data_IF_457331943890
#
_entry.id   IF_457331943890
#
_cell.length_a   1.000
_cell.length_b   1.000
_cell.length_c   1.000
_cell.angle_alpha   90.00
_cell.angle_beta   90.00
_cell.angle_gamma   90.00
#
_symmetry.space_group_name_H-M   'P 1'
#
loop_
_entity.id
_entity.type
_entity.pdbx_description
1 polymer ?
#
# COMPACT_ATOMS: atom_id res chain seq x y z
N UNK A 1 29.51 -0.01 13.07
CA UNK A 1 27.62 -0.12 13.27
C UNK A 1 27.82 1.18 13.67
N UNK A 2 27.21 2.11 12.81
CA UNK A 2 27.34 3.27 13.39
C UNK A 2 25.91 3.50 14.58
N UNK A 3 25.34 3.82 15.34
CA UNK A 3 24.13 4.00 16.15
C UNK A 3 23.10 4.96 16.04
N UNK A 4 22.57 4.22 15.76
CA UNK A 4 20.82 4.93 15.27
C UNK A 4 20.84 7.01 15.27
N UNK A 5 21.10 7.14 16.56
CA UNK A 5 22.19 8.05 17.15
C UNK A 5 23.15 9.10 16.64
N UNK A 6 23.89 8.60 15.92
CA UNK A 6 24.90 9.17 15.23
C UNK A 6 24.64 9.56 13.56
N UNK A 7 23.14 9.44 13.16
CA UNK A 7 23.16 9.50 11.53
C UNK A 7 22.73 11.09 11.66
N UNK A 8 22.90 11.81 10.96
CA UNK A 8 21.95 12.72 10.51
C UNK A 8 20.61 13.12 10.58
N UNK A 9 19.65 13.66 11.78
CA UNK A 9 18.36 14.08 12.31
C UNK A 9 17.71 13.91 10.85
N UNK A 10 17.68 13.84 9.70
CA UNK A 10 17.15 13.66 8.40
C UNK A 10 17.41 12.49 7.85
N UNK A 11 17.90 11.34 8.10
CA UNK A 11 18.43 9.91 7.77
C UNK A 11 17.84 9.41 8.87
N UNK A 12 17.72 10.02 9.98
CA UNK A 12 16.97 9.10 11.43
C UNK A 12 15.15 9.27 11.33
N UNK A 13 14.98 10.52 10.79
CA UNK A 13 13.58 10.92 10.12
C UNK A 13 13.04 9.69 9.17
N UNK A 14 13.57 9.99 8.23
CA UNK A 14 13.84 8.39 7.17
C UNK A 14 13.13 7.39 7.55
N UNK A 15 14.48 6.84 7.88
CA UNK A 15 14.31 5.38 8.34
C UNK A 15 13.10 5.58 9.71
N UNK A 16 12.21 5.90 10.30
CA UNK A 16 11.12 6.43 11.33
C UNK A 16 9.82 6.38 10.40
N UNK A 17 10.32 7.19 9.65
CA UNK A 17 8.56 6.93 8.45
C UNK A 17 8.47 5.84 8.04
N UNK A 18 9.97 5.31 7.32
CA UNK A 18 9.77 3.99 6.48
C UNK A 18 9.66 2.71 7.70
N UNK A 19 9.86 2.84 8.76
CA UNK A 19 9.11 1.73 9.74
C UNK A 19 7.75 2.00 10.25
N UNK A 20 7.12 3.31 10.72
CA UNK A 20 5.84 3.73 10.43
C UNK A 20 5.14 3.13 9.55
N UNK A 21 5.27 3.26 8.12
CA UNK A 21 4.74 2.92 6.76
C UNK A 21 4.68 1.22 7.27
N UNK A 22 5.83 0.75 7.04
CA UNK A 22 6.10 -0.90 7.58
C UNK A 22 4.67 -1.22 9.07
N UNK A 23 4.47 -0.73 9.90
CA UNK A 23 3.75 -0.86 11.05
C UNK A 23 2.02 -0.73 10.35
N UNK A 24 2.20 0.48 9.49
CA UNK A 24 0.74 0.62 9.16
C UNK A 24 0.48 -0.22 7.96
N UNK A 25 1.56 -1.33 7.30
CA UNK A 25 1.16 -2.91 6.29
C UNK A 25 0.45 -3.36 7.27
N UNK A 26 0.92 -3.69 8.43
CA UNK A 26 1.04 -4.70 9.29
C UNK A 26 -0.57 -4.38 9.84
N UNK A 27 -0.66 -3.09 10.29
CA UNK A 27 -2.43 -2.55 10.69
C UNK A 27 -3.25 -3.03 9.52
N UNK A 28 -2.89 -2.51 8.64
CA UNK A 28 -4.06 -2.79 7.55
C UNK A 28 -3.89 -4.52 7.14
N UNK A 29 -3.40 -5.35 7.31
CA UNK A 29 -3.05 -6.62 7.37
C UNK A 29 -4.44 -7.02 8.58
N UNK A 30 -4.25 -6.51 9.61
CA UNK A 30 -4.47 -6.97 10.87
C UNK A 30 -6.55 -6.00 10.54
N UNK A 31 -6.71 -5.27 9.74
CA UNK A 31 -7.55 -4.79 10.12
C UNK A 31 -9.04 -5.66 9.78
N UNK A 32 -10.15 -6.35 10.81
CA UNK A 32 -11.14 -7.03 9.57
C UNK A 32 -12.36 -6.20 8.87
N UNK A 33 -12.45 -4.66 9.38
CA UNK A 33 -13.28 -3.85 9.31
C UNK A 33 -12.93 -3.11 7.78
N UNK A 34 -13.79 -3.15 6.85
CA UNK A 34 -13.76 -2.45 5.49
C UNK A 34 -13.42 -0.87 5.87
N UNK A 35 -13.66 -0.03 6.55
CA UNK A 35 -14.11 1.13 6.94
C UNK A 35 -12.34 1.29 7.83
N UNK A 36 -11.96 0.58 8.66
CA UNK A 36 -10.96 0.59 9.49
C UNK A 36 -9.42 0.41 8.68
N UNK A 37 -9.65 -0.68 7.76
CA UNK A 37 -8.75 -1.04 6.64
C UNK A 37 -8.61 0.44 5.86
N UNK A 38 -9.60 1.23 5.32
CA UNK A 38 -9.52 2.50 4.25
C UNK A 38 -9.21 3.40 5.43
N UNK A 39 -9.47 3.57 6.47
CA UNK A 39 -8.44 4.50 7.17
C UNK A 39 -7.53 4.14 7.33
N UNK A 40 -6.62 3.42 7.69
CA UNK A 40 -5.17 2.82 7.94
C UNK A 40 -4.39 3.18 6.56
N UNK A 41 -5.22 2.87 5.83
CA UNK A 41 -4.57 3.08 4.07
C UNK A 41 -4.76 4.77 3.75
N UNK A 42 -4.84 5.36 4.66
CA UNK A 42 -5.30 7.02 4.53
C UNK A 42 -4.34 7.83 5.28
N UNK A 43 -3.99 6.49 6.55
CA UNK A 43 -2.92 7.17 7.35
C UNK A 43 -1.13 6.60 6.28
N UNK A 44 -1.23 5.90 5.81
CA UNK A 44 -0.14 5.08 5.58
C UNK A 44 -0.08 6.31 4.24
N UNK A 45 -0.80 6.36 3.16
CA UNK A 45 -0.95 7.66 2.04
C UNK A 45 -0.43 9.09 3.00
N UNK A 46 -0.70 9.00 4.05
CA UNK A 46 -0.11 10.41 4.46
C UNK A 46 1.53 10.16 5.08
N UNK A 47 1.69 8.94 5.53
CA UNK A 47 2.98 8.71 5.88
C UNK A 47 4.01 9.02 5.00
N UNK A 48 3.02 8.52 3.81
CA UNK A 48 3.94 8.02 2.35
C UNK A 48 4.30 9.71 1.98
N UNK A 49 3.26 10.55 1.86
CA UNK A 49 3.28 11.82 1.68
C UNK A 49 4.45 12.73 2.26
N UNK A 50 4.77 12.57 3.60
CA UNK A 50 5.24 13.58 4.97
C UNK A 50 6.98 12.83 3.95
N UNK A 51 7.37 11.34 4.19
CA UNK A 51 8.36 10.79 3.57
C UNK A 51 8.56 11.43 2.47
N UNK A 52 7.74 12.24 1.68
CA UNK A 52 8.49 12.08 0.41
C UNK A 52 8.88 13.38 0.24
N UNK A 53 7.92 14.37 0.95
CA UNK A 53 8.11 16.04 1.17
C UNK A 53 9.65 16.19 2.40
N UNK A 54 10.06 15.20 2.95
CA UNK A 54 11.64 14.85 3.67
C UNK A 54 12.20 14.85 2.98
N UNK A 55 12.60 13.64 2.04
CA UNK A 55 12.93 13.60 0.67
C UNK A 55 13.18 14.64 0.03
N UNK A 56 12.33 15.14 -0.18
CA UNK A 56 12.39 16.59 -1.43
C UNK A 56 13.23 17.77 -0.92
N UNK A 57 12.88 18.24 0.59
CA UNK A 57 13.97 18.49 1.50
C UNK A 57 15.34 18.21 1.45
N UNK A 58 15.72 17.35 1.42
CA UNK A 58 16.70 16.86 1.84
C UNK A 58 17.74 16.72 0.50
N UNK A 59 16.85 16.24 -0.76
CA UNK A 59 17.31 15.78 -2.72
C UNK A 59 17.50 17.43 -2.64
N UNK A 60 16.71 18.79 -2.69
CA UNK A 60 16.96 19.96 -2.84
C UNK A 60 15.50 20.27 -4.29
N UNK A 61 15.37 18.50 -4.83
CA UNK A 61 14.78 18.45 -6.07
C UNK A 61 12.97 18.91 -5.65
N UNK A 62 12.88 20.30 -6.11
CA UNK A 62 11.28 20.71 -6.37
C UNK A 62 10.23 19.95 -6.85
N UNK A 63 10.19 19.02 -7.94
CA UNK A 63 9.45 18.50 -8.56
C UNK A 63 8.77 17.50 -7.56
N UNK A 64 9.89 16.98 -6.39
CA UNK A 64 9.02 15.78 -4.98
C UNK A 64 8.14 16.60 -4.35
N UNK A 65 8.40 18.01 -4.46
CA UNK A 65 6.79 18.42 -3.48
C UNK A 65 5.34 18.30 -4.20
N UNK A 66 5.80 18.18 -5.69
CA UNK A 66 4.56 17.94 -6.31
C UNK A 66 3.74 16.84 -6.16
N UNK A 67 4.89 15.92 -6.15
CA UNK A 67 4.66 14.47 -6.44
C UNK A 67 3.86 14.21 -4.27
N UNK A 68 4.60 14.38 -3.46
CA UNK A 68 4.08 14.27 -2.31
C UNK A 68 2.69 14.97 -1.73
N UNK A 69 2.53 16.23 -2.84
CA UNK A 69 1.14 17.37 -2.62
C UNK A 69 0.42 15.97 -3.60
N UNK A 70 0.75 15.61 -4.37
CA UNK A 70 -0.14 14.45 -5.24
C UNK A 70 -0.68 13.47 -4.89
N UNK A 71 0.31 12.89 -4.04
CA UNK A 71 0.23 11.64 -3.15
C UNK A 71 -1.06 11.55 -1.84
N UNK A 72 -1.00 12.87 -1.38
CA UNK A 72 -1.81 13.31 -0.32
C UNK A 72 -2.88 13.37 -0.70
N UNK A 73 -2.76 14.56 -1.50
CA UNK A 73 -4.45 14.56 -2.38
C UNK A 73 -4.96 13.02 -2.62
N UNK A 74 -4.25 12.65 -3.68
CA UNK A 74 -4.87 11.15 -3.99
C UNK A 74 -5.29 10.10 -2.71
N UNK A 75 -4.29 9.87 -2.45
CA UNK A 75 -3.74 8.74 -1.79
C UNK A 75 -4.46 9.18 -0.25
N UNK A 76 -4.41 9.88 0.53
CA UNK A 76 -4.95 9.96 1.33
C UNK A 76 -6.52 10.49 1.87
N UNK A 77 -6.59 11.31 0.74
CA UNK A 77 -7.84 12.18 0.80
C UNK A 77 -8.56 11.70 -0.03
N UNK A 78 -8.67 11.71 -1.51
CA UNK A 78 -9.34 11.36 -2.23
C UNK A 78 -10.22 9.81 -2.89
N UNK A 79 -9.14 8.99 -2.41
CA UNK A 79 -9.21 7.13 -2.69
C UNK A 79 -10.40 6.99 -1.42
N UNK A 80 -9.50 7.23 -0.19
CA UNK A 80 -10.03 6.63 1.21
C UNK A 80 -11.55 7.87 0.70
N UNK A 81 -11.82 8.63 0.41
CA UNK A 81 -13.41 8.98 0.49
C UNK A 81 -14.45 8.59 -0.69
N UNK A 82 -13.35 8.40 -1.80
CA UNK A 82 -13.37 7.51 -3.22
C UNK A 82 -14.34 6.41 -2.19
N UNK A 83 -13.29 5.27 -1.57
CA UNK A 83 -13.98 4.09 -1.00
C UNK A 83 -14.97 3.86 0.00
N UNK A 84 -15.06 4.89 0.90
CA UNK A 84 -15.69 5.29 1.76
C UNK A 84 -17.12 5.32 1.41
N UNK A 85 -17.15 6.10 -0.22
CA UNK A 85 -18.62 6.27 -0.46
C UNK A 85 -19.14 5.59 -1.48
N UNK A 86 -18.39 4.67 -1.71
CA UNK A 86 -19.20 3.31 -2.31
C UNK A 86 -19.08 2.30 -1.34
N UNK A 87 -18.58 1.96 -0.37
CA UNK A 87 -18.61 1.24 0.33
C UNK A 87 -20.56 1.30 1.82
N UNK A 88 -20.55 2.72 1.36
CA UNK A 88 -21.90 3.16 1.93
C UNK A 88 -22.98 3.04 0.93
N UNK A 89 -22.38 3.18 -0.13
CA UNK A 89 -23.77 2.86 -1.04
C UNK A 89 -24.02 1.27 -1.69
N UNK A 90 -23.30 0.71 -1.12
CA UNK A 90 -23.12 -0.70 -1.12
C UNK A 90 -23.46 -1.68 0.13
N UNK A 91 -24.20 -1.07 1.33
CA UNK A 91 -24.26 -1.45 2.60
C UNK A 91 -23.40 -2.23 3.09
N UNK A 92 -22.03 -2.32 2.36
CA UNK A 92 -20.92 -2.88 3.58
C UNK A 92 -20.22 -2.41 4.61
N UNK A 93 -20.60 -1.12 5.03
CA UNK A 93 -19.61 -0.56 6.19
C UNK A 93 -19.75 -1.38 7.49
N UNK A 94 -20.52 -2.61 7.81
CA UNK A 94 -20.22 -2.82 9.18
C UNK A 94 -19.84 -4.74 8.94
N UNK A 95 -19.86 -4.78 7.38
CA UNK A 95 -19.13 -6.16 6.54
C UNK A 95 -18.05 -6.64 7.56
N UNK A 96 -17.42 -7.73 8.11
CA UNK A 96 -16.41 -8.45 8.69
C UNK A 96 -15.37 -8.68 7.41
N UNK A 97 -14.75 -8.26 6.46
CA UNK A 97 -13.74 -9.12 5.49
C UNK A 97 -13.16 -10.23 6.85
N UNK A 98 -13.39 -11.42 6.20
CA UNK A 98 -13.30 -12.83 6.61
C UNK A 98 -11.90 -13.01 6.20
N UNK A 99 -10.48 -12.47 7.57
CA UNK A 99 -9.60 -13.19 7.30
C UNK A 99 -9.73 -14.36 8.12
N UNK A 100 -9.19 -15.59 7.42
CA UNK A 100 -9.77 -16.50 7.95
C UNK A 100 -8.77 -16.74 9.12
N UNK A 101 -7.86 -16.82 9.23
CA UNK A 101 -6.83 -16.92 10.40
C UNK A 101 -6.01 -15.35 10.32
N UNK A 102 -6.70 -14.71 11.65
CA UNK A 102 -5.60 -13.16 11.23
C UNK A 102 -4.18 -13.19 11.78
N UNK A 103 -3.97 -14.53 13.08
CA UNK A 103 -2.83 -14.70 13.53
C UNK A 103 -1.65 -15.17 12.71
N UNK A 104 -2.18 -16.18 11.93
CA UNK A 104 -1.04 -16.79 10.95
C UNK A 104 -0.87 -15.97 9.56
N UNK A 105 -1.71 -15.15 8.97
CA UNK A 105 -1.58 -14.15 8.21
C UNK A 105 -0.65 -13.20 8.99
N UNK A 106 -0.52 -12.62 10.12
CA UNK A 106 0.55 -11.65 10.72
C UNK A 106 1.98 -12.11 11.25
N UNK A 107 1.60 -13.30 11.33
CA UNK A 107 3.01 -14.41 11.34
C UNK A 107 3.35 -14.71 10.02
N UNK A 108 3.07 -15.30 9.14
CA UNK A 108 3.35 -14.95 7.59
C UNK A 108 4.11 -13.63 7.24
N UNK A 109 3.10 -12.26 6.96
CA UNK A 109 3.48 -11.44 6.97
C UNK A 109 5.51 -11.00 7.97
N UNK A 110 5.21 -11.23 9.28
CA UNK A 110 7.01 -11.10 10.00
C UNK A 110 7.52 -11.99 9.09
N UNK A 111 7.09 -13.09 8.78
CA UNK A 111 8.30 -14.58 7.88
C UNK A 111 8.50 -13.90 6.50
N UNK A 112 7.80 -13.21 5.98
CA UNK A 112 8.00 -12.92 4.69
C UNK A 112 9.01 -11.25 4.96
N UNK A 113 8.96 -10.32 5.86
CA UNK A 113 9.71 -9.48 6.11
C UNK A 113 11.48 -9.92 6.46
N UNK A 114 11.09 -11.00 7.61
CA UNK A 114 12.46 -11.49 7.53
C UNK A 114 12.93 -12.23 6.18
N UNK A 115 11.95 -12.83 5.36
CA UNK A 115 12.40 -13.24 3.90
C UNK A 115 13.31 -12.01 3.50
N UNK A 116 12.91 -10.85 3.19
CA UNK A 116 13.37 -10.03 2.66
C UNK A 116 14.51 -9.25 2.99
N UNK A 117 14.43 -8.82 3.89
CA UNK A 117 15.63 -8.82 4.52
C UNK A 117 17.12 -9.74 3.96
N UNK A 118 16.77 -10.97 4.14
CA UNK A 118 17.47 -11.62 3.78
C UNK A 118 18.08 -11.69 1.84
N UNK A 119 16.43 -11.24 1.29
CA UNK A 119 16.85 -11.07 -0.28
C UNK A 119 18.15 -10.39 -0.75
N UNK A 120 17.68 -9.59 0.51
CA UNK A 120 18.45 -8.14 0.07
C UNK A 120 20.04 -8.07 0.71
N UNK A 121 20.42 -8.64 1.04
CA UNK A 121 21.82 -8.99 1.60
C UNK A 121 22.97 -9.51 0.74
N UNK A 122 22.49 -9.88 -0.67
CA UNK A 122 23.75 -9.98 -1.57
C UNK A 122 23.75 -8.67 -2.08
N UNK A 123 22.39 -7.34 -2.28
CA UNK A 123 22.73 -6.21 -2.79
C UNK A 123 23.82 -5.52 -1.97
N UNK A 124 23.81 -5.71 -1.02
CA UNK A 124 25.09 -4.94 0.12
C UNK A 124 26.54 -4.73 -0.92
N UNK A 125 26.97 -4.75 -1.55
CA UNK A 125 27.64 -4.35 -2.75
C UNK A 125 28.12 -3.33 -3.42
N UNK A 126 26.78 -3.04 -3.64
CA UNK A 126 26.84 -2.16 -5.01
C UNK A 126 26.08 -0.77 -4.07
N UNK A 127 25.51 -0.64 -2.84
CA UNK A 127 24.83 0.83 -2.36
C UNK A 127 24.98 0.63 -1.24
N UNK A 128 24.74 2.29 -1.09
CA UNK A 128 25.07 2.61 0.34
C UNK A 128 23.65 1.95 1.69
N UNK A 129 23.72 1.97 3.02
CA UNK A 129 23.70 1.24 3.76
C UNK A 129 21.82 2.02 4.05
N UNK A 130 21.72 3.65 3.73
CA UNK A 130 20.36 3.85 3.93
C UNK A 130 18.99 3.33 2.69
N UNK A 131 20.35 3.18 1.61
CA UNK A 131 19.42 2.92 0.23
C UNK A 131 18.87 1.02 0.23
N UNK A 132 19.65 0.54 1.03
CA UNK A 132 19.63 -0.96 1.48
C UNK A 132 18.07 -1.35 2.46
N UNK A 133 18.24 -0.55 3.49
CA UNK A 133 17.08 -0.39 4.30
C UNK A 133 15.56 -0.28 3.86
N UNK A 134 15.95 1.03 2.76
CA UNK A 134 14.39 1.75 2.02
C UNK A 134 14.23 0.09 1.37
N UNK A 135 15.17 -0.41 -0.26
CA UNK A 135 14.84 -1.71 -0.35
C UNK A 135 14.21 -2.54 0.04
N UNK A 136 14.68 -3.03 1.49
CA UNK A 136 14.12 -4.04 2.07
C UNK A 136 12.65 -3.98 2.77
N UNK A 137 12.25 -2.82 3.13
CA UNK A 137 11.70 -2.23 3.42
C UNK A 137 10.75 -1.96 2.27
N UNK A 138 10.64 -2.03 0.96
CA UNK A 138 9.75 -1.84 0.00
C UNK A 138 9.12 -3.24 0.02
N UNK A 139 10.39 -4.02 -0.40
CA UNK A 139 9.76 -5.34 -0.76
C UNK A 139 8.91 -5.95 -0.10
N UNK A 140 9.43 -5.63 1.53
CA UNK A 140 8.27 -6.26 2.55
C UNK A 140 7.14 -5.57 2.57
N UNK A 141 6.96 -4.07 2.43
CA UNK A 141 5.24 -3.35 1.91
C UNK A 141 4.67 -4.33 0.79
N UNK A 142 5.51 -4.36 -0.38
CA UNK A 142 4.76 -5.21 -1.39
C UNK A 142 4.67 -6.80 -1.23
N UNK A 143 5.41 -7.52 -0.93
CA UNK A 143 5.18 -8.47 0.08
C UNK A 143 3.75 -9.08 0.73
N UNK A 144 3.96 -8.32 2.04
CA UNK A 144 2.56 -7.37 3.15
C UNK A 144 1.65 -7.32 2.41
N UNK A 145 1.74 -6.26 1.06
CA UNK A 145 0.06 -5.99 0.31
C UNK A 145 -0.47 -7.22 -1.00
N UNK A 146 0.64 -8.12 -1.67
CA UNK A 146 0.16 -8.82 -1.97
C UNK A 146 -0.35 -10.63 -1.15
N UNK A 147 -0.03 -10.13 0.05
CA UNK A 147 -0.52 -11.46 1.05
C UNK A 147 -2.12 -10.91 1.40
N UNK A 148 -2.39 -9.73 1.32
CA UNK A 148 -3.52 -9.18 1.67
C UNK A 148 -4.55 -9.07 0.35
N UNK A 149 -3.90 -9.48 -0.83
CA UNK A 149 -4.78 -9.34 -2.14
C UNK A 149 -5.40 -10.57 -1.93
N UNK A 150 -4.14 -12.32 -1.69
CA UNK A 150 -4.49 -13.17 -1.52
C UNK A 150 -5.28 -14.13 -0.27
N UNK A 151 -5.54 -13.38 0.85
CA UNK A 151 -6.35 -13.52 2.02
C UNK A 151 -7.60 -12.76 2.28
N UNK A 152 -7.79 -11.28 1.64
CA UNK A 152 -9.42 -10.86 1.66
C UNK A 152 -10.29 -11.55 0.19
N UNK A 153 -11.57 -11.15 0.47
CA UNK A 153 -12.66 -11.85 -0.17
C UNK A 153 -13.14 -10.83 -1.07
N UNK A 154 -13.20 -9.57 0.30
CA UNK A 154 -14.28 -8.45 -0.55
C UNK A 154 -13.58 -7.55 -1.27
N UNK A 155 -14.40 -7.30 -2.69
CA UNK A 155 -13.26 -6.41 -3.45
C UNK A 155 -12.75 -5.14 -3.20
N UNK A 156 -13.50 -4.29 -2.35
CA UNK A 156 -12.61 -3.16 -2.14
C UNK A 156 -11.91 -3.09 -1.00
N UNK A 157 -11.80 -4.27 -0.70
CA UNK A 157 -10.19 -4.62 0.40
C UNK A 157 -9.37 -5.26 -0.31
N UNK A 158 -9.97 -5.64 -1.48
CA UNK A 158 -8.46 -5.78 -2.38
C UNK A 158 -8.18 -4.83 -3.52
N UNK A 159 -8.90 -3.79 -3.48
CA UNK A 159 -8.50 -2.35 -3.74
C UNK A 159 -7.59 -1.83 -3.29
N UNK A 160 -8.21 -1.85 -1.69
CA UNK A 160 -7.20 -1.15 -0.92
C UNK A 160 -5.84 -1.95 -0.16
N UNK A 161 -5.74 -3.40 -1.08
CA UNK A 161 -4.36 -4.01 -0.91
C UNK A 161 -4.00 -4.13 -2.10
N UNK A 162 -4.11 -3.73 -3.45
CA UNK A 162 -3.48 -3.22 -4.54
C UNK A 162 -2.72 -1.77 -4.02
N UNK A 163 -3.76 -0.96 -3.99
CA UNK A 163 -3.44 0.20 -3.70
C UNK A 163 -1.93 0.15 -2.35
N UNK A 164 -2.43 -0.29 -1.62
CA UNK A 164 -1.01 -0.53 -0.44
C UNK A 164 0.54 -1.13 -1.05
N UNK A 165 0.35 -2.12 -2.36
CA UNK A 165 1.01 -2.25 -3.14
C UNK A 165 2.05 -1.20 -4.05
N UNK A 166 1.49 -0.32 -4.62
CA UNK A 166 1.71 0.32 -5.09
C UNK A 166 2.51 1.49 -4.03
N UNK A 167 1.91 1.78 -2.74
CA UNK A 167 2.53 2.47 -1.90
C UNK A 167 4.07 1.79 -1.98
N UNK A 168 4.06 0.80 -1.54
CA UNK A 168 5.52 -0.21 -1.61
C UNK A 168 6.26 -0.12 -2.58
N UNK A 169 5.67 0.13 -3.63
CA UNK A 169 6.80 0.63 -5.11
C UNK A 169 6.96 1.79 -5.23
N UNK A 170 5.81 2.92 -5.11
CA UNK A 170 6.66 4.23 -4.93
C UNK A 170 7.60 4.51 -3.84
N UNK A 171 7.20 3.77 -2.17
CA UNK A 171 7.91 3.88 -1.07
C UNK A 171 9.66 3.69 -2.09
N UNK A 172 9.57 2.67 -2.56
CA UNK A 172 11.14 2.17 -3.27
C UNK A 172 11.61 2.93 -4.31
N UNK A 173 10.76 3.55 -4.75
CA UNK A 173 11.50 4.31 -6.27
C UNK A 173 11.38 6.12 -5.25
N UNK A 174 11.08 6.82 -4.46
CA UNK A 174 11.40 7.87 -3.54
C UNK A 174 12.26 7.98 -2.82
N UNK A 175 13.06 6.52 -2.02
CA UNK A 175 14.05 6.07 -1.42
C UNK A 175 15.46 5.31 -1.60
N UNK A 176 15.07 4.86 -2.86
CA UNK A 176 16.23 4.36 -3.97
C UNK A 176 16.62 5.46 -5.20
N UNK A 177 15.67 5.87 -5.37
CA UNK A 177 16.49 6.92 -6.56
C UNK A 177 16.54 8.03 -6.11
N UNK A 178 16.28 8.54 -4.79
CA UNK A 178 16.12 9.82 -3.93
C UNK A 178 15.47 10.84 -4.98
N UNK A 179 14.70 10.34 -5.66
CA UNK A 179 13.66 11.03 -6.83
C UNK A 179 13.63 10.67 -8.27
N UNK A 180 12.41 9.62 -8.37
CA UNK A 180 12.40 9.60 -9.67
C UNK A 180 11.72 10.70 -10.57
N UNK A 181 12.11 10.25 -12.27
CA UNK A 181 11.33 11.65 -13.03
C UNK A 181 9.60 11.57 -12.56
N UNK A 182 9.04 12.35 -12.49
CA UNK A 182 7.60 12.79 -12.41
C UNK A 182 7.05 11.95 -13.37
N UNK A 183 7.07 11.90 -14.25
CA UNK A 183 6.58 11.34 -15.08
C UNK A 183 6.13 9.76 -15.12
N UNK A 184 6.74 8.63 -14.54
CA UNK A 184 7.01 7.59 -13.45
C UNK A 184 5.84 7.84 -12.90
N UNK A 185 6.00 8.50 -11.72
CA UNK A 185 4.76 8.98 -10.11
C UNK A 185 3.23 9.42 -10.80
N UNK A 186 3.38 10.32 -12.38
CA UNK A 186 2.35 10.40 -12.60
C UNK A 186 1.71 9.28 -13.46
N UNK A 187 2.81 8.35 -14.14
CA UNK A 187 1.66 7.37 -14.52
C UNK A 187 1.42 5.95 -13.33
N UNK A 188 2.03 5.67 -12.30
CA UNK A 188 1.24 5.18 -10.87
C UNK A 188 0.48 5.74 -10.92
N UNK A 189 0.01 7.47 -10.68
CA UNK A 189 -0.75 7.79 -9.55
C UNK A 189 -2.39 7.65 -10.87
N UNK A 190 -1.85 7.63 -12.00
CA UNK A 190 -3.03 7.66 -13.21
C UNK A 190 -3.49 6.26 -12.93
N UNK A 191 -2.86 5.85 -13.26
CA UNK A 191 -2.99 3.72 -13.02
C UNK A 191 -3.93 3.48 -11.66
N UNK A 192 -3.15 4.28 -10.47
CA UNK A 192 -4.33 4.47 -9.43
C UNK A 192 -6.03 4.07 -9.62
N UNK A 193 -5.95 5.66 -10.46
CA UNK A 193 -7.14 6.26 -10.72
C UNK A 193 -8.25 5.39 -11.56
N UNK A 194 -7.41 5.04 -12.54
CA UNK A 194 -8.00 4.27 -14.10
C UNK A 194 -8.70 2.97 -12.64
N UNK A 195 -7.93 2.06 -12.16
CA UNK A 195 -8.22 1.23 -11.43
C UNK A 195 -9.36 1.34 -10.57
N UNK A 196 -9.12 2.59 -9.72
CA UNK A 196 -10.16 3.22 -8.67
C UNK A 196 -12.18 2.81 -9.22
N UNK A 197 -11.38 3.93 -10.37
CA UNK A 197 -12.86 4.21 -11.59
C UNK A 197 -13.55 3.07 -11.85
N UNK A 198 -12.57 2.24 -12.52
CA UNK A 198 -12.95 1.05 -13.24
C UNK A 198 -13.55 -0.59 -12.43
N UNK A 199 -12.95 -0.27 -10.66
CA UNK A 199 -13.78 -1.24 -9.78
C UNK A 199 -14.97 -0.41 -9.23
N UNK A 200 -14.74 0.72 -9.23
CA UNK A 200 -16.46 1.52 -8.81
C UNK A 200 -17.21 1.14 -9.59
N UNK A 201 -16.90 1.14 -10.99
CA UNK A 201 -17.84 1.29 -11.89
C UNK A 201 -18.30 -0.10 -12.08
N UNK A 202 -17.40 -1.26 -12.16
CA UNK A 202 -17.67 -2.68 -11.93
C UNK A 202 -18.82 -2.83 -10.71
N UNK A 203 -18.60 -2.49 -9.66
CA UNK A 203 -19.11 -2.60 -8.16
C UNK A 203 -20.71 -1.94 -8.63
N UNK A 204 -20.87 -0.72 -9.58
CA UNK A 204 -22.19 -0.84 -9.60
C UNK A 204 -22.51 -1.85 -10.52
N UNK A 205 -22.50 -1.98 -11.72
CA UNK A 205 -22.84 -3.17 -13.08
C UNK A 205 -23.50 -4.41 -12.20
N UNK A 206 -22.25 -4.91 -10.89
CA UNK A 206 -22.58 -6.26 -10.85
C UNK A 206 -23.40 -6.00 -9.67
N UNK A 207 -23.95 -4.86 -8.99
CA UNK A 207 -25.26 -4.77 -8.10
C UNK A 207 -26.18 -4.89 -8.79
N UNK A 208 -26.23 -4.38 -10.15
CA UNK A 208 -27.85 -4.44 -10.55
C UNK A 208 -28.20 -5.49 -11.02
N UNK A 209 -26.87 -6.42 -11.18
CA UNK A 209 -27.01 -8.10 -11.80
C UNK A 209 -26.85 -9.92 -10.92
N UNK A 210 -26.20 -9.32 -9.32
CA UNK A 210 -25.78 -9.84 -8.70
C UNK A 210 -25.81 -9.60 -7.13
N UNK A 211 -26.60 -10.74 -6.57
CA UNK A 211 -26.54 -10.01 -4.99
C UNK A 211 -25.52 -10.39 -3.73
N UNK A 212 -24.35 -10.22 -4.22
CA UNK A 212 -23.32 -10.96 -3.38
C UNK A 212 -22.10 -10.10 -4.32
N UNK A 213 -21.34 -9.15 -3.85
CA UNK A 213 -19.74 -8.66 -4.12
C UNK A 213 -18.42 -10.19 -3.51
N UNK A 214 -18.91 -11.21 -3.40
CA UNK A 214 -17.77 -11.96 -2.68
C UNK A 214 -17.28 -12.37 -4.08
N UNK A 215 -15.95 -12.49 -3.86
CA UNK A 215 -15.09 -12.99 -5.40
C UNK A 215 -14.93 -14.47 -5.83
N UNK A 216 -15.02 -14.99 -4.44
CA UNK A 216 -15.69 -16.77 -4.03
C UNK A 216 -16.31 -17.20 -5.13
N UNK A 217 -17.75 -16.38 -5.48
CA UNK A 217 -18.71 -16.55 -5.63
C UNK A 217 -18.66 -16.17 -7.37
N UNK A 218 -17.79 -15.60 -7.79
CA UNK A 218 -17.59 -14.89 -9.05
C UNK A 218 -16.64 -16.50 -9.66
N UNK A 219 -15.76 -17.30 -8.83
CA UNK A 219 -15.17 -17.96 -9.56
C UNK A 219 -15.83 -19.20 -9.59
N UNK A 220 -17.18 -19.38 -9.21
CA UNK A 220 -18.22 -20.54 -9.27
C UNK A 220 -18.81 -20.17 -10.80
N UNK A 221 -18.37 -19.70 -11.33
CA UNK A 221 -19.48 -19.13 -12.81
C UNK A 221 -18.86 -19.72 -13.94
N UNK A 222 -17.89 -21.04 -13.25
CA UNK A 222 -17.02 -21.82 -14.68
C UNK A 222 -17.20 -23.28 -14.27
N UNK A 223 -17.77 -23.75 -15.47
CA UNK A 223 -18.29 -25.03 -15.75
C UNK A 223 -19.31 -25.99 -14.75
N UNK A 224 -20.13 -25.51 -15.69
CA UNK A 224 -21.55 -26.30 -15.82
C UNK A 224 -21.01 -26.23 -17.51
N UNK A 225 -20.24 -27.37 -17.70
CA UNK A 225 -20.27 -28.13 -19.12
C UNK A 225 -20.91 -29.35 -19.32
N UNK A 226 -22.27 -29.08 -20.18
CA UNK A 226 -22.94 -30.20 -20.69
C UNK A 226 -21.97 -31.47 -21.45
#
# INVERSE_FOLDING_TARGET
>A
MTAYADLPLIEQAIRTFAALILVTSFALLAQSRVVAAIQVFAWQGFLLAALTALVAWNSGLTHLYISAALTLALKALFIPWLLIRQARRLGILRDLDAVIRPGLTLMAAGALVIFCYNVVVPVREFTQVVTRDAIAVSLALVMIALLMLITRRKAITQVVAFMSLENGLFFAAVTATQGMPMVVELGIAFDVLIAAVIFGVFFFHIRDSIESLDVDQLSRLREIND
#
